data_IF_331792944984
#
_entry.id   IF_331792944984
#
_cell.length_a   1.000
_cell.length_b   1.000
_cell.length_c   1.000
_cell.angle_alpha   90.00
_cell.angle_beta   90.00
_cell.angle_gamma   90.00
#
_symmetry.space_group_name_H-M   'P 1'
#
loop_
_entity.id
_entity.type
_entity.pdbx_description
1 polymer ?
#
# COMPACT_ATOMS: atom_id res chain seq x y z
N UNK A 1 -6.24 24.34 -14.79
CA UNK A 1 -6.44 22.69 -14.37
C UNK A 1 -7.16 21.34 -14.30
N UNK A 2 -7.05 20.86 -15.28
CA UNK A 2 -7.96 19.50 -15.45
C UNK A 2 -7.61 19.27 -14.35
N UNK A 3 -8.31 18.78 -13.52
CA UNK A 3 -8.73 17.37 -12.58
C UNK A 3 -8.56 16.32 -13.41
N UNK A 4 -7.26 15.65 -13.31
CA UNK A 4 -7.33 14.48 -13.69
C UNK A 4 -8.22 13.35 -13.61
N UNK A 5 -9.11 13.09 -13.65
CA UNK A 5 -10.17 12.04 -13.31
C UNK A 5 -9.46 10.58 -13.56
N UNK A 6 -9.30 9.96 -11.73
CA UNK A 6 -9.08 8.63 -12.15
C UNK A 6 -9.54 7.61 -12.89
N UNK A 7 -8.83 6.66 -13.45
CA UNK A 7 -9.79 5.99 -14.24
C UNK A 7 -10.91 4.67 -12.79
N UNK A 8 -11.75 3.98 -13.47
CA UNK A 8 -12.62 3.37 -12.84
C UNK A 8 -12.07 2.31 -12.41
N UNK A 9 -10.80 1.79 -12.87
CA UNK A 9 -9.95 0.82 -12.32
C UNK A 9 -9.39 1.40 -11.25
N UNK A 10 -8.63 2.66 -11.42
CA UNK A 10 -7.91 3.53 -9.99
C UNK A 10 -9.00 3.35 -8.58
N UNK A 11 -10.25 3.42 -9.18
CA UNK A 11 -11.25 3.90 -7.82
C UNK A 11 -11.44 3.43 -7.02
N UNK A 12 -11.35 1.73 -8.27
CA UNK A 12 -12.19 0.35 -7.17
C UNK A 12 -10.40 0.34 -6.50
N UNK A 13 -9.24 -0.02 -7.22
CA UNK A 13 -8.55 -0.38 -6.34
C UNK A 13 -8.30 0.41 -4.83
N UNK A 14 -8.34 2.08 -5.16
CA UNK A 14 -8.04 2.65 -4.19
C UNK A 14 -9.38 2.31 -3.17
N UNK A 15 -10.55 1.64 -3.37
CA UNK A 15 -11.61 1.31 -2.60
C UNK A 15 -11.05 0.47 -2.02
N UNK A 16 -10.66 -0.69 -2.52
CA UNK A 16 -10.11 -2.11 -1.84
C UNK A 16 -8.66 -1.64 -0.86
N UNK A 17 -7.69 -0.99 -0.95
CA UNK A 17 -6.97 -0.22 0.15
C UNK A 17 -7.35 0.36 0.94
N UNK A 18 -8.57 1.23 0.89
CA UNK A 18 -9.34 1.89 1.75
C UNK A 18 -9.75 1.16 2.88
N UNK A 19 -10.90 -0.28 2.21
CA UNK A 19 -11.74 -1.10 2.96
C UNK A 19 -10.54 -2.00 4.17
N UNK A 20 -9.29 -2.39 3.21
CA UNK A 20 -9.27 -3.42 3.87
C UNK A 20 -7.38 -3.27 4.63
N UNK A 21 -7.09 -2.24 4.27
CA UNK A 21 -5.79 -1.35 5.23
C UNK A 21 -6.34 -1.26 6.96
N UNK A 22 -5.27 -1.52 7.77
CA UNK A 22 -5.21 -1.25 9.06
C UNK A 22 -4.26 -1.08 9.77
N UNK A 23 -3.84 0.00 10.68
CA UNK A 23 -2.69 0.27 11.50
C UNK A 23 -2.01 -1.05 11.54
N UNK A 24 -0.73 -0.61 11.30
CA UNK A 24 0.04 -1.76 11.08
C UNK A 24 0.38 -2.67 10.19
N UNK A 25 -0.25 -2.75 9.73
CA UNK A 25 -0.12 -3.62 7.94
C UNK A 25 1.29 -3.35 7.28
N UNK A 26 1.69 -4.82 6.80
CA UNK A 26 3.05 -4.03 5.95
C UNK A 26 2.51 -3.73 4.42
N UNK A 27 2.50 -2.50 4.23
CA UNK A 27 2.28 -2.24 2.38
C UNK A 27 3.50 -2.22 1.78
N UNK A 28 3.27 -3.04 0.57
CA UNK A 28 4.28 -2.93 -0.64
C UNK A 28 3.59 -2.12 -2.27
N UNK A 29 4.38 -0.50 -2.02
CA UNK A 29 4.12 0.28 -3.22
C UNK A 29 5.10 0.40 -4.08
N UNK A 30 4.85 0.83 -5.31
CA UNK A 30 5.42 1.45 -6.35
C UNK A 30 5.69 2.98 -5.99
N UNK A 31 7.49 3.40 -6.45
CA UNK A 31 7.37 4.72 -6.36
C UNK A 31 7.87 5.34 -7.74
N UNK A 32 7.93 6.33 -8.15
CA UNK A 32 9.05 6.64 -9.51
C UNK A 32 9.90 5.79 -9.77
N UNK A 33 10.35 5.38 -10.72
CA UNK A 33 10.85 5.08 -11.90
C UNK A 33 10.90 2.79 -11.35
N UNK A 34 9.52 2.55 -11.16
CA UNK A 34 8.65 1.72 -10.96
C UNK A 34 9.91 0.89 -10.02
N UNK A 35 10.17 1.52 -9.04
CA UNK A 35 10.73 0.81 -7.63
C UNK A 35 9.79 0.41 -6.55
N UNK A 36 10.10 -0.84 -5.86
CA UNK A 36 9.06 -1.63 -5.38
C UNK A 36 9.79 -0.98 -3.26
N UNK A 37 8.40 -0.29 -2.18
CA UNK A 37 8.85 0.11 -1.03
C UNK A 37 8.23 -0.66 -0.22
N UNK A 38 8.77 -0.76 1.09
CA UNK A 38 7.60 -1.34 2.03
C UNK A 38 7.77 -0.48 3.38
N UNK A 39 6.52 -0.28 3.89
CA UNK A 39 6.30 0.67 5.23
C UNK A 39 5.06 -0.16 5.91
N UNK A 40 5.24 0.52 7.04
CA UNK A 40 4.19 -0.01 8.18
C UNK A 40 3.18 1.19 8.12
N UNK A 41 1.58 0.53 7.33
CA UNK A 41 1.03 1.72 7.68
C UNK A 41 0.87 2.30 9.17
N UNK A 42 0.77 3.75 9.70
CA UNK A 42 0.34 3.89 11.02
C UNK A 42 -1.04 4.42 10.42
N UNK A 43 -1.31 5.76 9.61
CA UNK A 43 -2.24 6.04 9.49
C UNK A 43 -2.99 7.32 8.34
N UNK A 44 -3.93 7.76 8.03
CA UNK A 44 -4.54 8.55 6.92
C UNK A 44 -4.12 9.99 7.26
N UNK A 45 -3.98 10.33 6.18
CA UNK A 45 -3.49 12.08 6.20
C UNK A 45 -4.33 13.06 4.90
N UNK A 46 -5.68 12.59 5.02
CA UNK A 46 -6.99 13.27 3.78
C UNK A 46 -6.51 11.99 3.07
N UNK A 47 -6.28 12.25 1.62
CA UNK A 47 -6.03 11.25 0.48
C UNK A 47 -4.62 10.42 0.71
N UNK A 48 -3.57 10.60 1.25
CA UNK A 48 -2.36 10.41 1.96
C UNK A 48 -2.32 8.96 2.45
N UNK A 49 -1.70 8.43 2.46
CA UNK A 49 -1.30 7.03 3.41
C UNK A 49 -0.03 7.25 4.26
N UNK A 50 0.02 7.18 5.40
CA UNK A 50 1.32 7.43 6.20
C UNK A 50 1.91 6.26 6.36
N UNK A 51 3.03 6.10 6.28
CA UNK A 51 3.85 4.89 6.49
C UNK A 51 5.25 4.92 7.08
N UNK A 52 5.27 4.26 7.89
CA UNK A 52 6.69 4.00 8.61
C UNK A 52 7.78 3.02 7.44
N UNK A 53 8.98 3.86 6.74
CA UNK A 53 9.37 2.68 6.38
C UNK A 53 9.94 1.43 6.93
N UNK A 54 10.27 0.06 6.14
CA UNK A 54 11.06 -0.89 6.65
C UNK A 54 12.48 -0.99 6.43
N UNK A 55 13.42 -1.75 7.35
CA UNK A 55 14.48 -1.58 6.80
C UNK A 55 14.52 -2.48 5.71
N UNK A 56 13.91 -3.64 4.99
CA UNK A 56 13.70 -4.71 4.27
C UNK A 56 13.38 -3.85 2.60
N UNK A 57 13.36 -2.22 2.60
CA UNK A 57 12.98 -1.92 1.36
C UNK A 57 13.53 -2.42 0.45
N UNK A 58 13.53 -3.11 -0.25
CA UNK A 58 14.44 -3.25 -1.36
C UNK A 58 14.00 -2.42 -2.59
N UNK A 59 14.83 -1.52 -2.80
CA UNK A 59 14.96 -1.12 -3.98
C UNK A 59 15.06 -2.00 -5.22
N UNK A 60 14.07 -2.61 -6.07
CA UNK A 60 14.14 -3.28 -7.23
C UNK A 60 15.25 -2.70 -8.52
N UNK A 61 16.05 -3.05 -9.07
CA UNK A 61 17.20 -2.42 -9.76
C UNK A 61 18.69 -1.86 -8.95
N UNK A 62 18.50 -2.44 -7.47
CA UNK A 62 20.02 -1.90 -7.20
C UNK A 62 20.49 -0.74 -6.90
N UNK A 63 19.58 0.28 -7.01
CA UNK A 63 20.04 1.55 -7.02
C UNK A 63 20.54 2.17 -5.84
N UNK A 64 21.84 2.53 -5.60
CA UNK A 64 23.22 3.15 -4.29
C UNK A 64 21.81 4.20 -3.53
N UNK A 65 20.32 4.70 -3.61
CA UNK A 65 20.43 6.16 -3.89
C UNK A 65 19.77 6.61 -2.68
N UNK A 66 19.08 5.90 -1.57
CA UNK A 66 18.77 6.15 -0.03
C UNK A 66 19.31 5.31 0.89
N UNK A 67 19.87 6.12 2.04
CA UNK A 67 20.12 5.56 3.11
C UNK A 67 19.08 5.67 3.86
N UNK A 68 18.40 4.31 4.53
CA UNK A 68 17.14 4.36 5.39
C UNK A 68 17.13 4.92 5.58
N UNK A 69 16.10 5.93 5.58
CA UNK A 69 15.42 6.87 6.29
C UNK A 69 14.22 6.39 7.20
N UNK A 70 14.40 7.42 8.64
CA UNK A 70 13.16 6.64 9.49
C UNK A 70 12.10 8.25 9.13
N UNK A 71 12.31 8.47 8.86
CA UNK A 71 10.89 9.53 8.71
C UNK A 71 10.02 9.08 7.76
N UNK A 72 8.49 9.13 8.12
CA UNK A 72 7.30 9.04 7.24
C UNK A 72 7.27 8.95 6.04
N UNK A 73 6.56 9.05 5.58
CA UNK A 73 6.42 8.19 4.00
C UNK A 73 5.01 8.53 3.81
N UNK A 74 4.83 9.57 2.82
CA UNK A 74 3.44 9.75 2.00
C UNK A 74 3.57 8.84 0.99
N UNK A 75 2.52 7.91 0.77
CA UNK A 75 1.88 6.76 -0.05
C UNK A 75 0.71 7.31 -0.56
N UNK A 76 0.47 6.83 -1.93
CA UNK A 76 -0.89 7.09 -3.03
C UNK A 76 -1.44 6.02 -2.61
N UNK A 77 -2.69 5.88 -2.17
CA UNK A 77 -3.02 4.60 -2.58
C UNK A 77 -3.19 3.86 -3.84
N UNK A 78 -2.90 4.47 -4.64
CA UNK A 78 -3.29 3.75 -6.03
C UNK A 78 -1.44 3.23 -6.19
N UNK A 79 -1.10 3.68 -5.33
CA UNK A 79 0.59 2.50 -5.77
C UNK A 79 0.39 1.65 -5.39
N UNK A 80 -0.36 1.53 -3.71
CA UNK A 80 0.29 -0.03 -2.77
C UNK A 80 -0.45 -1.31 -3.52
N UNK A 81 0.38 -1.97 -4.21
CA UNK A 81 0.50 -3.45 -4.87
C UNK A 81 0.09 -4.76 -3.68
N UNK A 82 0.45 -4.82 -2.85
CA UNK A 82 0.31 -5.73 -1.59
C UNK A 82 0.08 -5.40 -0.72
N UNK A 83 -1.26 -5.60 0.29
CA UNK A 83 -0.86 -5.77 1.69
C UNK A 83 -0.70 -6.83 2.66
N UNK A 84 0.39 -6.44 3.62
CA UNK A 84 0.66 -7.90 4.20
C UNK A 84 1.40 -9.40 2.88
N UNK A 85 2.44 -8.49 2.32
CA UNK A 85 2.63 -9.40 1.18
C UNK A 85 1.52 -10.12 -0.11
N UNK A 86 0.01 -9.91 0.90
CA UNK A 86 -1.43 -10.47 -0.35
C UNK A 86 -1.75 -9.31 -1.66
N UNK A 87 -1.54 -9.74 -2.98
CA UNK A 87 -2.17 -8.04 -3.71
C UNK A 87 -3.28 -7.65 -3.57
N UNK A 88 -3.45 -6.53 -3.80
CA UNK A 88 -4.68 -5.99 -3.25
C UNK A 88 -6.19 -6.68 -4.04
N UNK A 89 -5.59 -6.60 -5.26
CA UNK A 89 -6.82 -7.14 -6.08
C UNK A 89 -7.39 -8.85 -5.58
N UNK A 90 -6.20 -9.32 -5.01
CA UNK A 90 -6.97 -10.77 -4.44
C UNK A 90 -7.46 -10.73 -3.06
N UNK A 91 -7.40 -9.94 -2.68
CA UNK A 91 -7.91 -9.45 -1.18
C UNK A 91 -9.41 -10.16 -0.91
N UNK A 92 -10.43 -9.68 -2.10
CA UNK A 92 -11.88 -10.08 -2.10
C UNK A 92 -11.78 -11.77 -1.82
N UNK A 93 -11.19 -12.15 -2.81
CA UNK A 93 -11.33 -13.62 -2.79
C UNK A 93 -10.90 -14.40 -2.03
N UNK A 94 -9.29 -13.63 -1.11
CA UNK A 94 -8.59 -14.07 0.01
C UNK A 94 -9.53 -14.49 1.37
N UNK A 95 -10.32 -13.85 1.53
CA UNK A 95 -11.87 -13.34 2.67
C UNK A 95 -12.23 -15.03 2.75
N UNK A 96 -12.48 -15.23 1.72
CA UNK A 96 -13.48 -16.89 1.76
C UNK A 96 -12.39 -17.76 2.28
N UNK A 97 -11.06 -17.89 1.91
CA UNK A 97 -10.37 -18.72 1.98
C UNK A 97 -8.80 -18.67 2.89
N UNK A 98 -8.92 -17.53 3.23
CA UNK A 98 -8.16 -17.32 4.13
C UNK A 98 -8.29 -16.72 5.82
N UNK A 99 -8.06 -17.07 6.62
CA UNK A 99 -8.32 -16.99 8.33
C UNK A 99 -7.85 -15.76 8.48
N UNK A 100 -6.56 -15.34 8.09
CA UNK A 100 -6.15 -13.84 8.48
C UNK A 100 -6.95 -12.93 7.49
N UNK A 101 -7.88 -13.18 6.75
CA UNK A 101 -8.72 -12.00 6.06
C UNK A 101 -9.86 -12.25 6.42
N UNK A 102 -10.90 -13.46 6.52
CA UNK A 102 -11.80 -13.47 7.60
C UNK A 102 -11.84 -12.58 8.54
N UNK A 103 -11.15 -12.88 9.73
CA UNK A 103 -11.28 -12.00 10.60
C UNK A 103 -11.10 -9.92 10.73
N UNK A 104 -10.88 -9.66 9.61
CA UNK A 104 -10.29 -8.33 9.19
C UNK A 104 -11.23 -7.71 8.32
N UNK A 105 -12.68 -8.93 8.07
CA UNK A 105 -13.79 -8.39 7.58
C UNK A 105 -14.73 -8.13 7.89
N UNK A 106 -15.20 -8.42 9.54
CA UNK A 106 -15.68 -8.30 10.32
C UNK A 106 -15.36 -7.38 11.37
N UNK A 107 -14.38 -6.33 11.36
CA UNK A 107 -13.93 -5.66 12.56
C UNK A 107 -13.83 -3.97 11.33
#
# INVERSE_FOLDING_TARGET
MTKTEHSDEDKAHIALVDRYLRPGDLLTYTVCMGRLREAIYEYREGYWIIGKPTRETRDAEGWKGREFSDHLEDISPRHVTHINRDPVEAIPMLIEIDPKWQHRAEA
#
